data_IF_336939745552
#
_entry.id   IF_336939745552
#
_cell.length_a   1.000
_cell.length_b   1.000
_cell.length_c   1.000
_cell.angle_alpha   90.00
_cell.angle_beta   90.00
_cell.angle_gamma   90.00
#
_symmetry.space_group_name_H-M   'P 1'
#
loop_
_entity.id
_entity.type
_entity.pdbx_description
1 polymer ?
#
# COMPACT_ATOMS: atom_id res chain seq x y z
N UNK A 1 50.56 -45.38 26.92
CA UNK A 1 50.74 -43.81 26.31
C UNK A 1 50.82 -44.57 24.55
N UNK A 2 49.60 -44.93 24.35
CA UNK A 2 49.45 -45.03 22.76
C UNK A 2 47.84 -44.26 22.68
N UNK A 3 47.46 -42.70 23.00
CA UNK A 3 46.07 -42.49 22.60
C UNK A 3 46.70 -41.25 21.61
N UNK A 4 48.17 -40.77 21.41
CA UNK A 4 48.09 -39.71 20.83
C UNK A 4 48.56 -40.26 18.91
N UNK A 5 49.04 -41.47 19.31
CA UNK A 5 49.58 -41.93 17.97
C UNK A 5 48.52 -42.39 16.71
N UNK A 6 47.49 -42.88 17.44
CA UNK A 6 45.83 -43.07 16.62
C UNK A 6 45.11 -41.83 16.14
N UNK A 7 45.47 -40.93 17.32
CA UNK A 7 44.81 -40.08 17.13
C UNK A 7 45.30 -38.63 15.77
N UNK A 8 46.27 -38.96 15.84
CA UNK A 8 47.46 -38.85 14.36
C UNK A 8 47.12 -38.99 13.08
N UNK A 9 46.69 -40.52 13.30
CA UNK A 9 46.04 -41.10 12.23
C UNK A 9 44.36 -40.98 11.94
N UNK A 10 43.46 -40.24 12.38
CA UNK A 10 42.21 -40.78 13.02
C UNK A 10 42.46 -39.38 12.03
N UNK A 11 43.12 -38.28 12.55
CA UNK A 11 43.04 -36.39 12.04
C UNK A 11 43.86 -36.24 10.47
N UNK A 12 44.10 -37.55 10.57
CA UNK A 12 44.74 -37.74 8.60
C UNK A 12 44.53 -37.99 7.92
N UNK A 13 43.20 -39.29 8.10
CA UNK A 13 42.16 -39.73 7.64
C UNK A 13 41.00 -38.91 6.92
N UNK A 14 41.13 -37.83 8.20
CA UNK A 14 39.51 -36.72 7.98
C UNK A 14 39.86 -35.92 7.12
N UNK A 15 41.31 -35.20 7.08
CA UNK A 15 41.76 -34.07 6.82
C UNK A 15 41.92 -34.69 5.14
N UNK A 16 42.93 -36.12 4.48
CA UNK A 16 42.32 -36.27 3.39
C UNK A 16 41.57 -36.40 2.50
N UNK A 17 40.03 -37.00 2.98
CA UNK A 17 38.97 -37.37 2.75
C UNK A 17 38.07 -35.93 2.58
N UNK A 18 38.48 -34.77 3.06
CA UNK A 18 38.31 -33.94 3.43
C UNK A 18 39.17 -32.46 2.67
N UNK A 19 39.67 -33.65 1.53
CA UNK A 19 40.52 -32.68 0.74
C UNK A 19 39.98 -31.78 -0.47
N UNK A 20 40.21 -30.63 -0.64
CA UNK A 20 39.89 -29.41 -1.49
C UNK A 20 38.81 -29.38 -2.80
N UNK A 21 39.74 -30.57 -3.42
CA UNK A 21 38.77 -31.29 -4.81
C UNK A 21 37.50 -31.70 -4.21
N UNK A 22 37.30 -32.22 -3.21
CA UNK A 22 36.02 -32.92 -2.88
C UNK A 22 35.08 -31.89 -2.31
N UNK A 23 35.20 -31.07 -1.86
CA UNK A 23 34.66 -29.51 -0.80
C UNK A 23 34.29 -28.88 -2.08
N UNK A 24 35.17 -28.34 -3.21
CA UNK A 24 34.97 -27.37 -3.85
C UNK A 24 33.18 -27.23 -4.62
N UNK A 25 33.32 -28.86 -5.24
CA UNK A 25 32.01 -28.70 -5.51
C UNK A 25 30.39 -28.84 -4.89
N UNK A 26 30.47 -28.98 -3.79
CA UNK A 26 29.30 -28.30 -2.41
C UNK A 26 29.18 -27.63 -2.01
N UNK A 27 30.43 -26.68 -2.40
CA UNK A 27 30.49 -25.24 -1.72
C UNK A 27 29.98 -24.21 -2.92
N UNK A 28 30.14 -24.57 -3.91
CA UNK A 28 30.20 -23.78 -4.94
C UNK A 28 28.25 -24.24 -5.37
N UNK A 29 28.18 -25.60 -5.65
CA UNK A 29 26.19 -25.40 -5.31
C UNK A 29 25.84 -25.03 -4.01
N UNK A 30 26.52 -25.27 -3.08
CA UNK A 30 25.49 -24.47 -1.82
C UNK A 30 25.44 -23.26 -2.02
N UNK A 31 26.85 -22.02 -2.61
CA UNK A 31 26.68 -21.08 -2.64
C UNK A 31 26.00 -20.45 -3.60
N UNK A 32 25.23 -21.28 -4.88
CA UNK A 32 24.61 -20.96 -6.02
C UNK A 32 23.20 -21.18 -5.27
N UNK A 33 23.01 -22.19 -4.66
CA UNK A 33 21.65 -22.38 -3.78
C UNK A 33 21.46 -20.99 -2.83
N UNK A 34 22.65 -20.86 -2.05
CA UNK A 34 21.80 -19.28 -1.42
C UNK A 34 21.94 -18.00 -2.07
N UNK A 35 22.82 -17.73 -2.98
CA UNK A 35 22.46 -16.57 -3.60
C UNK A 35 20.96 -16.30 -4.69
N UNK A 36 20.63 -17.78 -5.13
CA UNK A 36 19.48 -17.94 -5.86
C UNK A 36 18.22 -17.67 -4.37
N UNK A 37 18.49 -18.16 -3.32
CA UNK A 37 17.14 -17.96 -2.10
C UNK A 37 17.60 -16.68 -1.93
N UNK A 38 18.66 -15.70 -1.84
CA UNK A 38 18.78 -14.10 -1.86
C UNK A 38 18.10 -13.51 -2.31
N UNK A 39 18.30 -13.68 -3.87
CA UNK A 39 18.08 -13.02 -5.35
C UNK A 39 16.72 -12.77 -5.36
N UNK A 40 15.61 -14.26 -5.00
CA UNK A 40 14.41 -14.34 -4.79
C UNK A 40 13.66 -13.77 -3.43
N UNK A 41 14.42 -13.32 -2.30
CA UNK A 41 14.25 -12.60 -1.60
C UNK A 41 13.88 -11.16 -1.42
N UNK A 42 15.11 -10.84 -2.42
CA UNK A 42 15.36 -9.41 -2.88
C UNK A 42 13.89 -9.07 -3.94
N UNK A 43 13.34 -9.83 -4.54
CA UNK A 43 12.42 -9.76 -5.90
C UNK A 43 11.09 -9.84 -4.97
N UNK A 44 10.85 -10.72 -3.92
CA UNK A 44 9.76 -10.71 -2.99
C UNK A 44 9.60 -9.37 -2.27
N UNK A 45 10.61 -9.18 -1.72
CA UNK A 45 10.89 -7.63 -0.94
C UNK A 45 10.59 -6.42 -2.07
N UNK A 46 11.44 -6.50 -2.99
CA UNK A 46 10.82 -5.42 -4.21
C UNK A 46 9.48 -5.82 -4.25
N UNK A 47 8.83 -6.65 -4.74
CA UNK A 47 7.61 -7.05 -5.00
C UNK A 47 6.08 -6.53 -3.84
N UNK A 48 7.01 -6.57 -2.81
CA UNK A 48 5.98 -6.36 -1.18
C UNK A 48 6.31 -4.45 -1.03
N UNK A 49 7.26 -4.56 -1.54
CA UNK A 49 7.72 -2.78 -1.35
C UNK A 49 6.85 -1.79 -2.68
N UNK A 50 6.80 -2.49 -3.74
CA UNK A 50 6.10 -1.81 -4.37
C UNK A 50 4.81 -2.37 -5.39
N UNK A 51 4.03 -3.07 -4.14
CA UNK A 51 2.60 -3.65 -4.54
C UNK A 51 1.81 -2.34 -3.24
N UNK A 52 1.44 -1.58 -4.15
CA UNK A 52 0.88 -0.59 -3.72
C UNK A 52 -0.75 -1.18 -3.84
N UNK A 53 -1.16 -0.55 -2.70
CA UNK A 53 -2.87 -0.59 -2.55
C UNK A 53 -3.25 -1.47 -3.02
N UNK A 54 -3.99 -2.36 -3.69
CA UNK A 54 -4.17 -2.92 -4.52
C UNK A 54 -6.14 -3.25 -4.50
N UNK A 55 -6.57 -3.78 -5.85
CA UNK A 55 -8.39 -3.93 -5.64
C UNK A 55 -8.98 -4.45 -4.72
N UNK A 56 -8.16 -5.48 -3.71
CA UNK A 56 -8.32 -6.02 -2.82
C UNK A 56 -8.43 -5.33 -1.59
N UNK A 57 -7.77 -3.60 -1.60
CA UNK A 57 -7.81 -3.35 -0.58
C UNK A 57 -9.48 -2.25 -0.07
N UNK A 58 -9.62 -2.39 1.54
CA UNK A 58 -11.42 -1.89 2.08
C UNK A 58 -10.91 -0.57 2.31
N UNK A 59 -11.68 -0.11 2.23
CA UNK A 59 -11.51 1.06 3.44
C UNK A 59 -13.20 1.78 3.91
N UNK A 60 -12.63 1.34 5.56
CA UNK A 60 -13.78 1.88 6.03
C UNK A 60 -13.94 3.92 6.66
N UNK A 61 -14.42 4.56 6.45
CA UNK A 61 -14.32 6.18 6.33
C UNK A 61 -15.70 6.32 7.41
N UNK A 62 -15.03 6.64 8.50
CA UNK A 62 -16.33 7.31 9.31
C UNK A 62 -15.91 9.12 9.75
N UNK A 63 -16.36 9.86 9.53
CA UNK A 63 -16.37 10.97 9.22
C UNK A 63 -17.71 12.32 9.74
N UNK A 64 -17.36 13.55 10.19
CA UNK A 64 -17.99 14.17 10.86
C UNK A 64 -17.87 15.59 10.14
N UNK A 65 -19.12 15.96 9.47
CA UNK A 65 -18.74 17.36 8.22
C UNK A 65 -19.68 17.66 8.15
N UNK A 66 -20.24 18.84 7.51
CA UNK A 66 -20.99 19.86 6.89
C UNK A 66 -21.54 19.83 5.89
N UNK A 67 -20.69 19.20 5.02
CA UNK A 67 -21.14 19.40 3.44
C UNK A 67 -20.70 17.98 2.70
N UNK A 68 -21.04 17.43 2.08
CA UNK A 68 -21.01 16.00 1.11
C UNK A 68 -21.34 16.69 0.34
N UNK A 69 -20.52 16.11 -1.04
CA UNK A 69 -21.18 16.43 -2.77
C UNK A 69 -20.86 14.55 -2.67
N UNK A 70 -21.72 14.38 -3.72
CA UNK A 70 -22.38 13.23 -4.15
C UNK A 70 -22.32 12.79 -5.82
N UNK A 71 -21.84 11.81 -6.89
CA UNK A 71 -21.96 11.65 -7.85
C UNK A 71 -22.65 10.37 -7.91
N UNK A 72 -23.96 10.46 -8.00
CA UNK A 72 -24.51 8.78 -8.43
C UNK A 72 -24.11 7.86 -9.35
N UNK A 73 -23.91 6.83 -9.38
CA UNK A 73 -23.79 5.87 -10.27
C UNK A 73 -24.88 4.98 -10.65
N UNK A 74 -24.66 4.33 -11.70
CA UNK A 74 -25.63 3.87 -12.44
C UNK A 74 -26.40 2.20 -12.06
N UNK A 75 -25.05 2.08 -10.88
CA UNK A 75 -25.54 0.56 -10.22
C UNK A 75 -26.76 0.41 -9.17
N UNK A 76 -27.17 1.35 -8.65
CA UNK A 76 -27.74 1.73 -7.26
C UNK A 76 -28.45 3.43 -7.51
N UNK A 77 -29.87 3.31 -7.21
CA UNK A 77 -30.25 4.76 -7.40
C UNK A 77 -30.74 4.59 -5.95
N UNK A 78 -30.41 5.13 -4.40
CA UNK A 78 -30.92 5.49 -3.39
C UNK A 78 -31.86 6.31 -3.62
N UNK A 79 -33.32 5.97 -2.66
CA UNK A 79 -34.30 7.12 -2.46
C UNK A 79 -34.42 8.19 -1.22
N UNK A 80 -34.43 9.52 -1.31
CA UNK A 80 -34.22 9.71 0.18
C UNK A 80 -35.25 10.78 0.60
N UNK A 81 -36.13 10.34 0.87
CA UNK A 81 -37.52 10.79 1.84
C UNK A 81 -37.11 12.13 2.69
N UNK A 82 -37.97 13.10 2.10
CA UNK A 82 -37.99 14.38 2.57
C UNK A 82 -39.51 14.17 3.92
N UNK A 83 -39.72 14.14 4.76
CA UNK A 83 -40.28 14.83 5.64
C UNK A 83 -41.05 15.63 5.62
N UNK A 84 -40.21 17.30 5.93
CA UNK A 84 -40.42 18.31 5.55
C UNK A 84 -39.44 18.85 4.84
N UNK A 85 -40.20 20.10 3.40
CA UNK A 85 -39.61 20.30 2.50
C UNK A 85 -39.60 21.74 2.16
N UNK A 86 -39.04 22.14 1.31
CA UNK A 86 -39.37 23.23 0.05
C UNK A 86 -38.38 23.62 -0.47
N UNK A 87 -39.06 23.89 -2.20
CA UNK A 87 -38.02 24.39 -3.27
C UNK A 87 -37.91 25.65 -3.21
N UNK A 88 -36.48 25.97 -3.14
CA UNK A 88 -36.08 27.49 -2.99
C UNK A 88 -36.29 28.68 -4.40
N UNK A 89 -36.39 27.50 -5.37
CA UNK A 89 -36.75 28.51 -6.72
C UNK A 89 -37.96 28.04 -7.52
N UNK A 90 -38.68 28.40 -8.35
CA UNK A 90 -39.30 27.78 -9.01
C UNK A 90 -38.43 26.84 -10.42
N UNK A 91 -39.39 25.79 -10.63
CA UNK A 91 -38.71 24.46 -11.19
C UNK A 91 -39.57 24.32 -12.61
N UNK A 92 -39.38 24.84 -14.00
CA UNK A 92 -40.23 24.58 -15.03
C UNK A 92 -40.62 22.84 -15.18
N UNK A 93 -39.27 22.25 -14.87
CA UNK A 93 -39.70 21.13 -14.94
C UNK A 93 -41.35 20.62 -14.49
N UNK A 94 -41.15 21.08 -12.96
CA UNK A 94 -42.22 21.02 -12.44
C UNK A 94 -43.23 21.87 -12.00
N UNK A 95 -44.47 22.17 -12.55
CA UNK A 95 -44.65 23.12 -12.22
C UNK A 95 -45.96 23.69 -10.86
N UNK A 96 -46.22 21.93 -10.28
CA UNK A 96 -47.11 21.89 -9.19
C UNK A 96 -46.28 21.86 -8.21
N UNK A 97 -44.72 21.84 -8.21
CA UNK A 97 -43.87 22.69 -7.63
C UNK A 97 -43.58 23.55 -6.87
N UNK A 98 -44.78 24.21 -5.93
CA UNK A 98 -44.91 25.95 -5.68
C UNK A 98 -43.60 26.22 -4.49
N UNK A 99 -42.89 27.27 -5.52
CA UNK A 99 -41.67 27.97 -4.40
C UNK A 99 -42.31 28.11 -3.26
N UNK A 100 -40.63 28.25 -2.13
CA UNK A 100 -40.97 28.65 -0.48
C UNK A 100 -42.33 28.04 0.21
N UNK A 101 -43.28 27.21 -0.21
CA UNK A 101 -44.00 26.28 0.79
C UNK A 101 -43.49 25.33 1.34
N UNK A 102 -43.20 24.89 2.53
CA UNK A 102 -43.53 23.82 3.07
C UNK A 102 -44.12 22.71 2.47
N UNK A 103 -43.90 21.37 2.19
CA UNK A 103 -44.82 20.47 1.92
C UNK A 103 -44.06 19.67 2.52
N UNK A 104 -44.88 18.31 2.94
CA UNK A 104 -44.57 17.42 3.35
C UNK A 104 -44.57 16.27 2.43
N UNK A 105 -43.69 15.00 3.07
CA UNK A 105 -43.37 13.76 2.36
C UNK A 105 -43.34 13.48 0.57
N UNK A 106 -41.89 14.33 0.58
CA UNK A 106 -41.37 14.11 -0.64
C UNK A 106 -40.43 12.91 -0.99
N UNK A 107 -40.14 12.53 -2.11
CA UNK A 107 -39.08 11.26 -1.99
C UNK A 107 -38.36 12.19 -3.76
N UNK A 108 -36.97 11.71 -3.54
CA UNK A 108 -35.82 11.80 -4.57
C UNK A 108 -35.47 10.95 -4.95
N UNK A 109 -35.04 10.62 -5.90
CA UNK A 109 -34.66 9.90 -6.60
C UNK A 109 -33.31 10.46 -7.84
N UNK A 110 -32.38 10.03 -7.44
CA UNK A 110 -30.69 10.84 -8.29
C UNK A 110 -30.10 9.68 -9.07
N UNK A 111 -30.06 10.58 -10.60
CA UNK A 111 -29.64 9.51 -11.54
C UNK A 111 -28.06 10.18 -11.94
N UNK A 112 -27.14 9.36 -12.39
CA UNK A 112 -25.98 9.53 -12.73
C UNK A 112 -25.19 10.92 -13.30
N UNK A 113 -26.32 11.89 -14.14
CA UNK A 113 -25.71 12.88 -14.59
C UNK A 113 -25.99 14.17 -13.33
N UNK A 114 -25.95 13.63 -12.32
CA UNK A 114 -26.57 14.46 -11.41
C UNK A 114 -24.83 14.77 -10.65
N UNK A 115 -24.82 15.97 -9.82
CA UNK A 115 -23.76 16.21 -9.28
C UNK A 115 -24.66 17.05 -7.43
N UNK A 116 -24.87 16.05 -6.53
CA UNK A 116 -25.74 16.37 -5.09
C UNK A 116 -24.73 16.69 -4.19
N UNK A 117 -25.40 18.10 -3.46
CA UNK A 117 -24.11 18.42 -2.98
C UNK A 117 -25.14 18.67 -1.43
N UNK A 118 -24.92 17.75 -0.34
CA UNK A 118 -25.67 18.04 1.19
C UNK A 118 -25.55 18.53 1.69
N UNK A 119 -26.03 19.69 2.32
CA UNK A 119 -25.30 21.02 3.61
C UNK A 119 -26.08 20.82 4.72
N UNK A 120 -25.69 21.00 5.66
CA UNK A 120 -26.28 21.75 7.10
C UNK A 120 -25.92 22.68 6.87
N UNK A 121 -27.00 23.60 6.89
CA UNK A 121 -27.07 24.89 6.78
C UNK A 121 -27.14 25.65 8.31
N UNK A 122 -28.00 24.78 8.97
CA UNK A 122 -28.41 25.26 10.68
C UNK A 122 -28.44 23.81 11.37
N UNK A 123 -28.69 23.72 12.57
CA UNK A 123 -29.35 22.95 13.65
C UNK A 123 -30.55 21.99 13.18
N UNK A 124 -31.54 22.66 12.30
CA UNK A 124 -32.66 22.24 12.37
C UNK A 124 -32.85 22.48 10.34
N UNK A 125 -31.87 22.88 9.85
CA UNK A 125 -31.89 23.23 8.27
C UNK A 125 -31.05 22.02 7.40
N UNK A 126 -31.27 21.51 6.67
CA UNK A 126 -30.41 20.60 5.58
C UNK A 126 -30.91 21.55 4.47
N UNK A 127 -29.59 21.22 3.09
CA UNK A 127 -30.18 21.74 1.84
C UNK A 127 -29.27 20.74 1.24
N UNK A 128 -30.28 20.51 0.04
CA UNK A 128 -29.72 19.79 -1.28
C UNK A 128 -29.62 20.33 -2.04
N UNK A 129 -28.58 20.46 -3.13
CA UNK A 129 -28.34 21.44 -3.98
C UNK A 129 -27.81 20.59 -5.58
N UNK A 130 -28.60 19.90 -6.46
CA UNK A 130 -29.00 19.00 -7.65
C UNK A 130 -28.50 19.91 -8.78
N UNK A 131 -27.25 19.61 -9.28
CA UNK A 131 -26.74 20.14 -10.53
C UNK A 131 -26.44 19.36 -11.67
N UNK A 132 -27.12 19.50 -12.97
CA UNK A 132 -26.95 18.55 -14.26
C UNK A 132 -25.52 18.67 -14.65
N UNK A 133 -24.61 17.52 -14.96
CA UNK A 133 -23.48 17.59 -15.70
C UNK A 133 -23.62 17.60 -16.91
N UNK A 134 -24.45 17.11 -17.77
CA UNK A 134 -25.00 17.38 -19.21
C UNK A 134 -26.44 18.25 -18.57
N UNK A 135 -26.69 19.21 -19.30
CA UNK A 135 -27.79 20.29 -19.56
C UNK A 135 -29.13 19.62 -19.90
N UNK A 136 -30.51 19.93 -19.65
CA UNK A 136 -31.09 18.55 -20.10
C UNK A 136 -31.60 17.03 -20.28
N UNK A 137 -30.43 16.48 -19.73
CA UNK A 137 -30.80 15.10 -19.49
C UNK A 137 -31.46 15.48 -17.36
N UNK A 138 -32.21 14.15 -17.52
CA UNK A 138 -32.64 13.85 -16.19
C UNK A 138 -31.21 13.62 -14.87
N UNK A 139 -31.72 14.80 -14.10
CA UNK A 139 -30.94 14.50 -13.17
C UNK A 139 -31.19 14.37 -11.80
N UNK A 140 -32.83 14.03 -11.21
CA UNK A 140 -33.65 13.66 -10.80
C UNK A 140 -34.82 13.53 -10.91
N UNK A 141 -35.49 12.74 -9.82
CA UNK A 141 -37.08 12.60 -10.32
C UNK A 141 -37.34 12.50 -8.57
N UNK A 142 -38.59 12.96 -8.56
CA UNK A 142 -39.05 13.87 -7.57
C UNK A 142 -40.71 13.47 -6.95
N UNK A 143 -41.06 12.45 -6.33
CA UNK A 143 -42.30 12.02 -5.68
C UNK A 143 -42.52 12.62 -4.87
N UNK A 144 -43.99 13.38 -5.29
CA UNK A 144 -44.52 14.15 -4.09
C UNK A 144 -46.14 13.40 -4.24
N UNK A 145 -46.82 14.33 -2.76
CA UNK A 145 -48.00 14.86 -2.99
C UNK A 145 -49.20 14.99 -4.27
N UNK A 146 -48.75 15.43 -5.02
CA UNK A 146 -49.11 16.22 -6.19
C UNK A 146 -48.80 15.56 -7.27
N UNK A 147 -47.51 14.48 -7.37
CA UNK A 147 -47.60 13.34 -8.37
C UNK A 147 -45.99 13.73 -8.66
N UNK A 148 -45.95 12.89 -9.31
CA UNK A 148 -44.54 12.82 -10.35
C UNK A 148 -43.66 13.38 -11.18
N UNK A 149 -42.55 13.98 -10.81
CA UNK A 149 -41.96 15.05 -11.67
C UNK A 149 -40.39 14.62 -12.07
N UNK A 150 -39.87 14.85 -13.27
CA UNK A 150 -38.02 15.02 -13.94
C UNK A 150 -38.12 15.70 -13.74
N UNK A 151 -37.11 16.14 -13.05
CA UNK A 151 -35.89 17.31 -12.69
C UNK A 151 -34.71 17.22 -13.96
N UNK A 152 -34.59 18.44 -14.30
CA UNK A 152 -33.81 18.27 -15.40
C UNK A 152 -32.60 19.36 -15.12
N UNK A 153 -33.07 20.68 -14.87
CA UNK A 153 -32.41 21.89 -14.53
C UNK A 153 -31.75 22.12 -13.21
N UNK A 154 -31.01 22.86 -12.56
CA UNK A 154 -30.23 23.20 -11.38
C UNK A 154 -31.64 23.24 -10.53
N UNK A 155 -31.68 22.45 -9.26
CA UNK A 155 -32.95 22.59 -7.72
C UNK A 155 -32.00 22.47 -6.53
N UNK A 156 -32.95 23.09 -5.85
CA UNK A 156 -32.46 23.67 -4.49
C UNK A 156 -33.53 22.57 -3.34
N UNK A 157 -33.24 22.13 -2.83
CA UNK A 157 -34.21 21.82 -1.77
C UNK A 157 -33.85 21.69 -0.62
N UNK A 158 -34.62 22.81 0.16
CA UNK A 158 -34.31 22.63 2.01
C UNK A 158 -35.33 22.04 2.57
N UNK A 159 -34.72 21.44 3.39
CA UNK A 159 -35.12 20.32 4.59
C UNK A 159 -35.12 20.55 5.85
N UNK A 160 -36.60 20.75 6.55
CA UNK A 160 -36.56 20.89 8.17
C UNK A 160 -36.69 19.74 9.24
N UNK A 161 -35.47 19.64 9.93
CA UNK A 161 -35.81 19.03 10.80
C UNK A 161 -36.51 19.60 11.97
N UNK A 162 -37.28 18.41 12.59
CA UNK A 162 -38.43 18.96 13.60
C UNK A 162 -38.79 17.99 14.67
N UNK A 163 -39.17 18.05 16.02
CA UNK A 163 -40.03 17.07 16.97
C UNK A 163 -40.19 16.07 16.54
N UNK A 164 -40.66 15.98 15.15
CA UNK A 164 -42.19 14.69 14.66
C UNK A 164 -40.89 14.32 13.58
N UNK A 165 -39.78 15.01 13.33
CA UNK A 165 -39.19 14.28 12.31
C UNK A 165 -37.74 14.63 12.71
N UNK A 166 -36.84 14.14 13.54
CA UNK A 166 -35.70 14.71 13.99
C UNK A 166 -34.96 14.57 13.32
N UNK A 167 -34.90 13.30 12.69
CA UNK A 167 -33.50 12.50 11.62
C UNK A 167 -33.53 12.46 10.68
N UNK A 168 -32.29 13.18 9.86
CA UNK A 168 -32.43 12.91 8.27
C UNK A 168 -31.19 11.52 8.11
N UNK A 169 -31.85 11.36 7.26
CA UNK A 169 -31.00 10.15 6.68
C UNK A 169 -30.80 9.80 4.85
N UNK A 170 -29.65 9.64 4.34
CA UNK A 170 -29.18 9.77 3.44
C UNK A 170 -28.57 8.61 2.67
N UNK A 171 -28.91 7.61 1.76
CA UNK A 171 -27.96 6.59 1.36
C UNK A 171 -26.87 7.03 0.30
N UNK A 172 -25.92 6.99 0.10
CA UNK A 172 -25.44 7.70 -0.88
C UNK A 172 -24.56 6.27 -1.70
N UNK A 173 -24.84 6.43 -3.21
CA UNK A 173 -23.87 4.67 -3.97
C UNK A 173 -23.06 5.73 -5.17
N UNK A 174 -22.01 5.98 -5.20
CA UNK A 174 -20.76 6.50 -6.52
C UNK A 174 -20.26 7.22 -6.05
N UNK A 175 -19.45 8.46 -6.37
CA UNK A 175 -18.64 9.29 -5.97
C UNK A 175 -19.20 9.94 -4.85
N UNK A 176 -18.12 9.93 -4.18
CA UNK A 176 -18.05 10.80 -2.32
C UNK A 176 -17.27 11.72 -2.57
N UNK A 177 -17.16 12.84 -1.88
CA UNK A 177 -16.29 13.88 -1.75
C UNK A 177 -17.13 14.72 -0.48
N UNK A 178 -16.11 14.19 0.98
CA UNK A 178 -16.16 14.81 1.88
C UNK A 178 -15.94 15.51 2.61
N UNK A 179 -16.08 16.77 2.66
CA UNK A 179 -15.37 18.00 3.04
C UNK A 179 -15.26 18.70 1.70
N UNK A 180 -15.39 20.52 2.24
CA UNK A 180 -15.65 21.33 0.78
C UNK A 180 -16.35 21.76 0.41
N UNK A 181 -16.36 22.89 1.14
CA UNK A 181 -16.56 24.36 -0.41
C UNK A 181 -16.11 25.53 0.34
N UNK A 182 -14.67 25.47 0.04
CA UNK A 182 -13.57 26.91 0.06
C UNK A 182 -13.79 27.80 -1.11
N UNK A 183 -14.29 28.74 -0.47
CA UNK A 183 -14.77 30.26 -1.75
C UNK A 183 -14.43 31.58 -0.25
N UNK A 184 -13.73 32.13 -1.12
CA UNK A 184 -13.15 33.34 -0.19
C UNK A 184 -14.53 34.81 -0.45
N UNK A 185 -15.54 34.38 0.02
CA UNK A 185 -16.63 34.93 0.53
C UNK A 185 -16.92 35.45 1.78
N UNK A 186 -15.85 35.69 2.27
CA UNK A 186 -15.76 36.65 3.68
C UNK A 186 -16.99 36.48 4.96
N UNK A 187 -18.33 36.36 4.77
CA UNK A 187 -19.11 36.69 5.33
C UNK A 187 -19.72 35.32 5.92
N UNK A 188 -19.29 33.98 5.76
CA UNK A 188 -19.46 32.94 6.18
C UNK A 188 -18.15 31.83 6.67
N UNK A 189 -18.25 31.32 7.81
CA UNK A 189 -17.54 30.18 7.80
C UNK A 189 -17.00 28.64 6.89
N UNK A 190 -16.47 28.35 6.80
CA UNK A 190 -16.45 27.47 5.62
C UNK A 190 -16.97 26.28 5.94
N UNK A 191 -17.77 25.38 5.05
CA UNK A 191 -17.88 24.12 5.73
C UNK A 191 -17.42 23.06 5.30
N UNK A 192 -16.73 22.72 6.23
CA UNK A 192 -15.49 21.64 6.58
C UNK A 192 -15.89 20.47 6.67
N UNK A 193 -14.82 19.17 6.69
CA UNK A 193 -14.92 18.25 7.54
C UNK A 193 -14.64 18.37 8.90
N UNK A 194 -14.89 18.08 10.21
CA UNK A 194 -14.36 18.37 11.10
C UNK A 194 -13.75 17.43 12.13
N UNK A 195 -14.10 16.30 12.07
CA UNK A 195 -13.32 14.95 12.22
C UNK A 195 -13.47 13.76 11.20
N UNK A 196 -12.49 12.81 11.22
CA UNK A 196 -12.92 11.43 10.56
C UNK A 196 -11.38 10.76 10.58
N UNK A 197 -11.59 9.59 10.92
CA UNK A 197 -11.07 8.21 10.68
C UNK A 197 -10.96 7.43 9.49
N UNK A 198 -10.14 7.18 8.93
CA UNK A 198 -9.96 6.03 7.76
C UNK A 198 -9.25 4.90 8.21
N UNK A 199 -10.34 4.10 8.31
CA UNK A 199 -9.43 2.24 8.71
C UNK A 199 -9.29 1.34 6.99
N UNK A 200 -7.80 1.24 6.81
CA UNK A 200 -7.82 0.49 6.22
C UNK A 200 -7.62 -1.26 6.85
N UNK A 201 -8.36 -2.07 5.63
CA UNK A 201 -7.92 -3.05 5.69
C UNK A 201 -7.21 -3.78 4.66
N UNK A 202 -6.27 -4.83 4.15
CA UNK A 202 -5.97 -5.15 2.86
C UNK A 202 -5.42 -6.48 3.27
N UNK A 203 -4.98 -7.54 2.44
CA UNK A 203 -4.49 -8.76 2.09
C UNK A 203 -3.00 -8.94 2.71
N UNK A 204 -2.48 -9.99 3.31
CA UNK A 204 -1.40 -10.48 3.21
C UNK A 204 -0.85 -10.99 2.54
N UNK A 205 0.23 -10.69 2.11
CA UNK A 205 1.60 -10.88 0.99
C UNK A 205 1.15 -12.21 0.83
N UNK A 206 1.35 -12.97 1.59
CA UNK A 206 1.65 -14.79 1.63
C UNK A 206 0.63 -15.73 2.31
N UNK A 207 -0.37 -15.35 2.55
CA UNK A 207 -1.25 -15.87 3.22
C UNK A 207 -3.03 -15.53 2.99
N UNK A 208 -2.70 -14.04 2.19
CA UNK A 208 -4.27 -13.64 1.92
C UNK A 208 -5.44 -13.62 2.95
N UNK A 209 -4.89 -14.15 4.32
CA UNK A 209 -5.52 -13.38 5.20
C UNK A 209 -6.05 -11.57 5.52
N UNK A 210 -7.01 -11.54 5.96
CA UNK A 210 -7.01 -9.94 6.16
C UNK A 210 -6.51 -9.15 6.79
N UNK A 211 -5.62 -8.62 7.05
CA UNK A 211 -4.65 -7.39 7.68
C UNK A 211 -5.56 -6.33 7.84
N UNK A 212 -5.18 -5.56 9.40
CA UNK A 212 -5.65 -4.15 9.90
C UNK A 212 -4.32 -3.41 9.43
N UNK A 213 -4.17 -2.70 8.41
CA UNK A 213 -3.35 -1.49 8.41
C UNK A 213 -3.60 -0.08 9.53
N UNK A 214 -2.42 0.76 9.96
CA UNK A 214 -2.40 1.92 10.64
C UNK A 214 -3.84 3.17 9.96
N UNK A 215 -4.75 2.90 10.93
CA UNK A 215 -5.51 4.11 10.91
C UNK A 215 -5.26 5.09 10.37
N UNK A 216 -6.02 5.73 9.26
CA UNK A 216 -5.23 7.71 8.97
C UNK A 216 -6.54 8.50 9.57
N UNK A 217 -6.19 9.06 10.68
CA UNK A 217 -6.73 10.18 11.27
C UNK A 217 -6.62 11.49 10.41
N UNK A 218 -7.99 12.18 9.85
CA UNK A 218 -8.57 13.44 8.99
C UNK A 218 -8.50 14.47 10.13
N UNK A 219 -7.97 15.40 9.72
CA UNK A 219 -7.81 16.96 10.71
C UNK A 219 -9.03 17.29 10.24
N UNK A 220 -9.40 18.44 10.88
CA UNK A 220 -10.41 19.69 10.58
C UNK A 220 -10.00 20.23 9.49
N UNK A 221 -10.93 20.10 8.37
CA UNK A 221 -10.65 21.32 7.56
C UNK A 221 -10.51 20.36 5.89
N UNK A 222 -9.59 18.89 6.39
CA UNK A 222 -9.58 18.25 5.30
C UNK A 222 -10.21 17.87 4.20
N UNK A 223 -10.29 17.35 3.17
CA UNK A 223 -11.69 17.01 2.18
C UNK A 223 -10.92 15.67 2.05
N UNK A 224 -11.84 14.41 1.94
CA UNK A 224 -11.47 12.85 1.18
C UNK A 224 -12.17 12.93 0.08
N UNK A 225 -11.66 12.22 -1.33
CA UNK A 225 -12.04 11.74 -2.40
C UNK A 225 -12.06 10.61 -2.91
N UNK A 226 -13.64 10.10 -2.82
CA UNK A 226 -13.87 8.78 -3.07
C UNK A 226 -14.22 8.58 -4.21
N UNK A 227 -13.42 8.25 -5.26
CA UNK A 227 -13.79 8.37 -6.31
C UNK A 227 -14.98 6.63 -6.62
N UNK A 228 -15.61 6.29 -7.20
CA UNK A 228 -16.12 4.60 -7.91
C UNK A 228 -15.65 4.30 -9.25
N UNK A 229 -15.08 3.63 -8.78
CA UNK A 229 -14.21 2.85 -10.17
C UNK A 229 -15.32 1.83 -10.91
N UNK A 230 -15.13 1.62 -12.20
CA UNK A 230 -16.07 0.94 -13.25
C UNK A 230 -16.45 -0.61 -12.28
N UNK A 231 -16.20 -1.00 -11.33
CA UNK A 231 -16.98 -2.16 -10.74
C UNK A 231 -16.91 -2.09 -9.59
N UNK A 232 -16.54 -0.95 -8.80
CA UNK A 232 -16.50 -0.67 -7.45
C UNK A 232 -17.16 0.19 -6.79
N UNK A 233 -18.45 0.68 -6.67
CA UNK A 233 -18.74 1.79 -6.12
C UNK A 233 -18.52 1.94 -4.80
N UNK A 234 -18.94 3.42 -4.04
CA UNK A 234 -18.55 3.52 -2.78
C UNK A 234 -20.08 3.61 -2.17
N UNK A 235 -20.10 2.75 -1.39
CA UNK A 235 -21.52 3.43 -0.93
C UNK A 235 -20.98 3.69 0.98
N UNK A 236 -22.14 4.60 1.51
CA UNK A 236 -22.01 5.35 2.24
C UNK A 236 -23.24 5.76 2.69
N UNK A 237 -23.35 6.37 3.73
CA UNK A 237 -24.60 6.48 5.02
C UNK A 237 -24.75 7.83 5.28
N UNK A 238 -25.29 8.94 5.66
CA UNK A 238 -24.93 10.31 5.80
C UNK A 238 -26.24 10.09 6.79
N UNK A 239 -26.32 10.77 7.80
CA UNK A 239 -27.35 10.90 8.90
C UNK A 239 -27.16 12.20 9.71
N UNK A 240 -27.74 13.09 10.21
CA UNK A 240 -27.70 13.95 11.36
C UNK A 240 -28.73 13.88 11.92
N UNK A 241 -29.16 14.57 13.35
CA UNK A 241 -29.94 14.49 13.98
C UNK A 241 -30.95 15.83 14.28
N UNK A 242 -31.89 16.21 15.21
CA UNK A 242 -31.97 17.67 14.88
C UNK A 242 -31.05 18.00 16.50
N UNK A 243 -30.34 19.21 16.03
CA UNK A 243 -29.79 20.18 17.32
C UNK A 243 -28.26 19.57 16.78
N UNK A 244 -27.56 18.81 15.81
CA UNK A 244 -26.41 18.35 15.78
C UNK A 244 -25.98 19.70 14.89
N UNK A 245 -24.55 19.92 14.74
CA UNK A 245 -23.68 21.12 14.09
C UNK A 245 -22.91 20.49 12.88
N UNK A 246 -23.27 19.16 12.67
CA UNK A 246 -22.56 18.41 11.49
C UNK A 246 -23.45 17.08 11.07
N UNK A 247 -23.08 16.72 9.85
CA UNK A 247 -23.47 15.12 9.49
C UNK A 247 -22.23 14.24 10.23
N UNK A 248 -22.94 13.07 10.05
CA UNK A 248 -22.47 12.23 10.92
C UNK A 248 -22.16 11.36 9.19
N UNK A 249 -21.01 10.64 8.70
CA UNK A 249 -21.26 10.36 7.63
C UNK A 249 -20.10 8.20 7.91
N UNK A 250 -20.87 7.43 7.89
CA UNK A 250 -20.02 6.28 7.13
C UNK A 250 -19.89 5.92 6.10
N UNK A 251 -18.85 5.59 5.21
CA UNK A 251 -18.85 5.02 3.82
C UNK A 251 -17.45 4.04 3.84
N UNK A 252 -18.06 3.35 3.04
CA UNK A 252 -17.35 1.91 2.67
C UNK A 252 -17.05 1.95 1.20
N UNK A 253 -15.41 1.73 0.71
CA UNK A 253 -14.98 1.78 -0.74
C UNK A 253 -14.22 0.32 -0.55
N UNK A 254 -14.02 -0.53 -1.35
CA UNK A 254 -13.29 -1.51 -1.65
C UNK A 254 -12.63 -1.09 -3.19
N UNK A 255 -11.11 -1.56 -3.18
CA UNK A 255 -10.50 -1.51 -4.68
C UNK A 255 -10.46 0.14 -4.65
N UNK A 256 -8.85 0.49 -5.72
CA UNK A 256 -8.98 1.70 -5.86
C UNK A 256 -7.83 2.89 -5.35
N UNK A 257 -8.14 4.04 -5.57
CA UNK A 257 -7.29 4.92 -4.20
C UNK A 257 -8.50 6.04 -3.12
N UNK A 258 -8.06 6.16 -2.56
CA UNK A 258 -8.78 7.09 -1.91
C UNK A 258 -7.53 8.19 -1.59
N UNK A 259 -8.54 9.94 -2.03
CA UNK A 259 -7.41 10.94 -1.91
C UNK A 259 -7.87 11.99 -0.73
N UNK A 260 -6.80 12.32 -0.43
CA UNK A 260 -6.85 13.48 0.42
C UNK A 260 -6.36 15.47 0.25
N UNK A 261 -7.59 15.85 0.62
CA UNK A 261 -6.86 17.12 -0.07
C UNK A 261 -6.56 18.13 1.32
N UNK A 262 -5.54 18.62 1.54
CA UNK A 262 -5.15 19.40 2.51
C UNK A 262 -5.85 20.82 2.37
N UNK A 263 -6.56 21.64 3.74
CA UNK A 263 -7.51 22.52 3.55
C UNK A 263 -6.61 23.55 2.81
N UNK A 264 -5.72 23.61 2.40
CA UNK A 264 -4.87 24.96 1.62
C UNK A 264 -4.54 24.42 0.31
N UNK A 265 -4.31 23.05 0.19
CA UNK A 265 -3.48 22.47 -0.83
C UNK A 265 -4.65 22.93 -2.09
N UNK A 266 -3.56 23.48 -3.12
CA UNK A 266 -4.11 23.08 -4.50
C UNK A 266 -3.38 22.15 -5.36
N UNK A 267 -4.07 20.52 -4.90
CA UNK A 267 -3.40 19.63 -5.87
C UNK A 267 -4.74 18.59 -5.79
N UNK A 268 -5.24 17.61 -6.82
CA UNK A 268 -6.06 16.68 -7.04
C UNK A 268 -6.11 15.60 -5.36
N UNK A 269 -5.21 15.92 -4.61
CA UNK A 269 -5.32 15.13 -3.39
C UNK A 269 -3.94 14.04 -3.34
N UNK A 270 -3.45 13.74 -2.39
CA UNK A 270 -2.60 13.01 -2.02
C UNK A 270 -3.41 11.42 -2.12
N UNK A 271 -2.72 10.55 -2.79
CA UNK A 271 -3.15 9.37 -2.59
C UNK A 271 -2.92 8.26 -0.99
N UNK A 272 -4.25 7.94 -0.35
CA UNK A 272 -3.41 7.04 0.98
C UNK A 272 -2.41 6.47 0.45
N UNK A 273 -1.11 6.93 0.96
CA UNK A 273 0.12 5.19 0.72
C UNK A 273 0.26 5.13 2.58
N UNK A 274 0.69 3.71 2.01
CA UNK A 274 1.41 2.94 3.35
C UNK A 274 2.46 2.75 3.21
N UNK A 275 3.54 2.70 4.03
CA UNK A 275 4.91 2.43 3.87
C UNK A 275 4.92 0.90 4.06
N UNK A 276 6.34 0.32 3.56
CA UNK A 276 6.60 -1.06 3.85
C UNK A 276 6.70 -1.67 4.93
N UNK A 277 7.25 -0.75 5.79
CA UNK A 277 7.35 -0.82 7.39
C UNK A 277 5.84 -1.00 8.05
N UNK A 278 4.78 -0.34 7.92
CA UNK A 278 3.65 -0.14 8.50
C UNK A 278 2.91 -1.53 7.86
N UNK A 279 3.46 -2.17 6.79
CA UNK A 279 2.60 -3.18 6.48
C UNK A 279 3.42 -4.20 7.05
N UNK A 280 4.40 -4.73 7.04
CA UNK A 280 5.59 -5.41 8.05
C UNK A 280 5.11 -5.37 8.71
N UNK A 281 4.61 -4.77 10.39
CA UNK A 281 4.62 -4.45 11.17
C UNK A 281 2.99 -5.13 11.63
N UNK A 282 2.37 -4.67 10.56
CA UNK A 282 0.96 -5.08 10.60
C UNK A 282 0.63 -6.88 10.18
N UNK A 283 1.66 -7.23 9.08
CA UNK A 283 1.65 -8.60 8.42
C UNK A 283 2.48 -9.46 9.34
N UNK A 284 2.23 -10.29 10.64
CA UNK A 284 2.65 -10.66 11.33
C UNK A 284 3.51 -12.12 10.13
N UNK A 285 2.81 -12.46 9.39
CA UNK A 285 3.12 -13.25 8.79
C UNK A 285 4.17 -13.30 7.65
N UNK A 286 3.87 -12.30 6.85
CA UNK A 286 4.75 -11.85 6.23
C UNK A 286 6.55 -11.27 7.18
N UNK A 287 6.21 -10.33 8.42
CA UNK A 287 7.28 -10.58 9.48
C UNK A 287 8.23 -11.52 9.75
N UNK A 288 7.26 -12.90 10.38
CA UNK A 288 8.00 -14.42 10.72
C UNK A 288 8.59 -14.80 9.49
N UNK A 289 7.99 -14.54 8.38
CA UNK A 289 8.69 -15.26 7.08
C UNK A 289 9.86 -14.73 6.38
N UNK A 290 9.92 -13.30 7.15
CA UNK A 290 11.19 -12.54 6.55
C UNK A 290 12.32 -12.96 7.46
N UNK A 291 12.00 -12.70 9.17
CA UNK A 291 12.72 -13.37 9.68
C UNK A 291 13.44 -14.79 9.65
N UNK A 292 12.35 -15.90 9.45
CA UNK A 292 12.72 -17.28 8.88
C UNK A 292 13.76 -17.39 8.33
N UNK A 293 13.36 -16.69 6.97
CA UNK A 293 14.18 -16.77 5.50
C UNK A 293 15.44 -16.09 5.98
N UNK A 294 16.10 -14.97 6.84
CA UNK A 294 17.18 -14.12 6.99
C UNK A 294 18.17 -15.10 8.28
N UNK A 295 17.46 -16.39 9.24
CA UNK A 295 17.88 -16.95 9.72
C UNK A 295 18.63 -18.06 8.63
N UNK A 296 17.80 -18.51 8.24
CA UNK A 296 18.44 -19.75 6.70
C UNK A 296 19.25 -19.17 5.97
N UNK A 297 19.40 -17.93 5.48
CA UNK A 297 20.35 -17.44 4.64
C UNK A 297 21.86 -17.38 5.67
N UNK A 298 21.33 -16.89 6.78
CA UNK A 298 22.61 -16.59 7.86
C UNK A 298 23.43 -18.20 8.24
N UNK A 299 22.59 -18.96 8.28
CA UNK A 299 22.90 -20.75 8.60
C UNK A 299 23.87 -20.72 7.30
N UNK A 300 23.27 -21.23 5.72
CA UNK A 300 24.09 -21.10 4.53
C UNK A 300 24.56 -20.15 4.62
N UNK A 301 25.14 -18.94 4.57
CA UNK A 301 26.57 -18.37 4.44
C UNK A 301 27.85 -18.92 5.71
N UNK A 302 27.55 -19.27 6.68
CA UNK A 302 27.91 -20.00 7.60
C UNK A 302 28.68 -21.24 7.26
N UNK A 303 27.81 -22.07 7.20
CA UNK A 303 27.90 -23.56 6.17
C UNK A 303 28.81 -23.03 5.07
N UNK A 304 28.59 -22.12 4.26
CA UNK A 304 29.59 -22.23 3.14
C UNK A 304 31.11 -21.62 3.73
N UNK A 305 31.11 -20.64 4.33
CA UNK A 305 32.16 -20.53 4.97
C UNK A 305 33.05 -21.23 5.84
N UNK A 306 32.41 -21.75 6.05
CA UNK A 306 32.89 -22.98 7.05
C UNK A 306 33.69 -24.34 5.80
N UNK A 307 32.91 -24.70 4.99
CA UNK A 307 33.03 -25.08 4.02
C UNK A 307 34.82 -24.87 3.00
N UNK A 308 34.88 -23.44 2.90
CA UNK A 308 35.67 -22.94 2.69
C UNK A 308 36.67 -22.55 3.16
N UNK A 309 36.61 -22.25 4.17
CA UNK A 309 37.83 -22.56 5.24
C UNK A 309 38.87 -24.20 5.09
N UNK A 310 37.92 -24.93 5.32
CA UNK A 310 38.11 -26.95 5.41
C UNK A 310 39.20 -26.40 3.94
N UNK A 311 38.73 -25.77 2.96
CA UNK A 311 39.38 -26.22 1.33
C UNK A 311 40.98 -25.85 1.74
N UNK A 312 40.44 -24.50 2.71
CA UNK A 312 42.42 -23.72 2.49
C UNK A 312 42.99 -24.08 3.65
N UNK A 313 42.46 -24.99 4.41
CA UNK A 313 43.59 -26.09 5.49
C UNK A 313 44.92 -26.14 4.69
N UNK A 314 46.17 -25.77 4.67
CA UNK A 314 47.70 -26.26 3.96
C UNK A 314 47.99 -27.55 4.53
N UNK A 315 47.72 -27.85 3.38
CA UNK A 315 48.19 -29.51 3.78
C UNK A 315 49.32 -29.57 4.34
N UNK A 316 49.86 -30.25 5.71
CA UNK A 316 51.18 -30.41 6.22
C UNK A 316 52.16 -30.72 5.27
N UNK A 317 53.57 -29.95 5.18
CA UNK A 317 54.46 -30.25 4.10
C UNK A 317 54.74 -32.08 4.49
N UNK A 318 54.96 -32.77 3.26
CA UNK A 318 55.35 -34.16 3.34
C UNK A 318 56.50 -34.55 4.10
N UNK A 319 56.66 -34.84 5.42
CA UNK A 319 57.51 -35.01 6.26
C UNK A 319 58.07 -36.30 5.52
N UNK A 320 58.93 -36.17 4.13
CA UNK A 320 60.27 -36.73 3.71
C UNK A 320 61.45 -37.07 4.00
N UNK A 321 61.59 -37.69 4.68
CA UNK A 321 62.64 -38.60 5.48
C UNK A 321 63.98 -37.49 4.76
N UNK A 322 64.98 -37.60 5.91
CA UNK A 322 66.17 -37.24 5.70
C UNK A 322 66.80 -38.91 5.77
N UNK A 323 67.53 -39.78 4.46
CA UNK A 323 68.59 -40.64 4.87
C UNK A 323 69.70 -40.44 3.55
N UNK A 324 70.49 -40.09 4.47
CA UNK A 324 72.46 -40.13 4.09
C UNK A 324 72.28 -41.71 3.43
N UNK A 325 73.00 -41.80 1.95
CA UNK A 325 73.78 -42.84 1.98
C UNK A 325 74.06 -42.93 0.31
N UNK A 326 74.61 -42.29 -0.23
CA UNK A 326 75.73 -43.05 -1.06
C UNK A 326 76.88 -42.30 -1.84
N UNK A 327 77.72 -41.64 -0.73
CA UNK A 327 79.17 -41.70 -1.20
C UNK A 327 79.44 -43.35 -2.01
N UNK A 328 79.73 -43.63 -2.74
CA UNK A 328 80.36 -44.63 -3.62
C UNK A 328 80.42 -44.14 -5.06
N UNK A 329 81.16 -43.29 -5.38
CA UNK A 329 81.99 -43.25 -6.68
C UNK A 329 83.01 -42.18 -6.14
N UNK A 330 84.13 -41.96 -5.81
CA UNK A 330 84.98 -41.56 -6.05
C UNK A 330 86.15 -42.83 -6.81
N UNK A 331 86.54 -41.97 -8.10
CA UNK A 331 87.32 -43.14 -8.59
C UNK A 331 87.38 -43.05 -9.98
N UNK A 332 88.24 -42.79 -11.04
CA UNK A 332 87.95 -43.20 -12.62
C UNK A 332 86.96 -42.26 -13.51
N UNK A 333 87.54 -41.09 -13.88
CA UNK A 333 88.39 -41.15 -14.86
C UNK A 333 89.12 -39.74 -15.03
N UNK A 334 90.58 -39.70 -15.26
CA UNK A 334 91.29 -38.25 -15.75
C UNK A 334 91.25 -38.42 -17.25
N UNK A 335 90.85 -37.79 -17.96
CA UNK A 335 91.68 -36.39 -18.58
C UNK A 335 91.29 -35.19 -19.57
N UNK A 336 91.60 -34.64 -19.64
CA UNK A 336 91.58 -33.73 -21.06
C UNK A 336 90.69 -32.77 -21.11
N UNK A 337 90.41 -31.40 -21.96
CA UNK A 337 91.46 -30.37 -21.76
C UNK A 337 90.18 -29.13 -21.96
N UNK A 338 91.63 -28.02 -21.98
CA UNK A 338 91.42 -26.74 -22.74
C UNK A 338 90.27 -25.38 -21.93
N UNK A 339 90.73 -24.83 -21.55
CA UNK A 339 90.15 -23.11 -21.80
C UNK A 339 90.59 -22.60 -22.82
N UNK A 340 89.86 -21.22 -23.28
CA UNK A 340 88.93 -20.66 -22.18
C UNK A 340 88.04 -19.68 -23.41
N UNK A 341 87.80 -18.43 -23.38
CA UNK A 341 87.43 -16.98 -23.04
C UNK A 341 86.45 -16.46 -22.94
N UNK A 342 86.66 -14.85 -22.66
CA UNK A 342 85.99 -13.89 -22.49
C UNK A 342 84.47 -13.01 -22.99
N UNK A 343 83.61 -12.58 -22.68
CA UNK A 343 83.54 -11.10 -22.06
C UNK A 343 82.39 -10.57 -21.89
N UNK A 344 82.37 -9.85 -20.83
CA UNK A 344 81.69 -8.33 -20.99
C UNK A 344 81.01 -7.78 -21.05
N UNK A 345 80.05 -7.15 -20.32
CA UNK A 345 79.33 -5.72 -20.33
C UNK A 345 77.91 -4.92 -20.89
N UNK A 346 77.45 -4.47 -19.98
CA UNK A 346 76.50 -3.37 -19.88
C UNK A 346 74.90 -3.11 -20.09
N UNK A 347 74.18 -2.29 -18.95
CA UNK A 347 73.37 -1.52 -19.42
C UNK A 347 72.21 -1.61 -20.62
N UNK A 348 71.19 -1.55 -20.52
CA UNK A 348 70.30 -0.40 -19.69
C UNK A 348 68.76 -0.78 -19.95
N UNK A 349 68.66 0.71 -18.83
CA UNK A 349 66.86 0.71 -18.75
C UNK A 349 66.19 1.07 -20.29
N UNK A 350 65.28 0.70 -20.18
CA UNK A 350 63.83 2.25 -20.49
C UNK A 350 62.42 1.46 -20.23
N UNK A 351 61.88 2.13 -19.47
CA UNK A 351 60.07 2.58 -20.09
C UNK A 351 58.95 1.55 -20.49
#
# INVERSE_FOLDING_TARGET
MNSEQDSVSLTDKILKHLTAKRLVGPAIFLGCIASLIFVLLLIALAHATLAKLDANTEYAIKATTQVVRYLPNTSSIPVVNLAEFHVVREVNSCPQLKRAKWQKHGELKFYDNAIVTTRLMDKSLIQINIQPIVKEKRVAEFIFSAGRCVLKEKTVFNIRLSADHPDFMMILVGDVTIGKQLSYDTRTMPLLLQSGQIRIKDKSFWFEDTISLPDVELSMGDTVIIPADDSNATNGLLTVTLGDTAFDGVFYKKGGQLRIVKPFADNDGDPIEISFFERLYSDNALAIAISASFIIIQLLMYVVNTLIRLTLIPKPPAIGVSDSLSQKKEQTEKHSAMQPDATTKKDTNNA
#
